data_IF_450250465734
#
_entry.id   IF_450250465734
#
_cell.length_a   1.000
_cell.length_b   1.000
_cell.length_c   1.000
_cell.angle_alpha   90.00
_cell.angle_beta   90.00
_cell.angle_gamma   90.00
#
_symmetry.space_group_name_H-M   'P 1'
#
loop_
_entity.id
_entity.type
_entity.pdbx_description
1 polymer ?
#
# COMPACT_ATOMS: atom_id res chain seq x y z
N UNK A 1 16.29 -0.32 -24.65
CA UNK A 1 16.66 -0.79 -23.30
C UNK A 1 15.84 -0.34 -21.74
N UNK A 2 14.90 -0.30 -21.42
CA UNK A 2 13.62 0.33 -20.88
C UNK A 2 14.65 0.41 -19.64
N UNK A 3 15.41 1.26 -19.04
CA UNK A 3 15.58 1.84 -17.62
C UNK A 3 14.32 1.64 -16.53
N UNK A 4 14.49 0.90 -15.77
CA UNK A 4 13.25 0.51 -14.81
C UNK A 4 13.97 1.57 -13.57
N UNK A 5 12.70 2.16 -13.24
CA UNK A 5 12.67 3.04 -12.31
C UNK A 5 12.69 2.52 -11.20
N UNK A 6 13.63 3.34 -9.85
CA UNK A 6 13.37 2.65 -8.55
C UNK A 6 12.29 2.67 -7.89
N UNK A 7 10.94 1.73 -7.86
CA UNK A 7 10.72 1.48 -7.27
C UNK A 7 11.19 0.41 -5.93
N UNK A 8 11.27 0.85 -4.61
CA UNK A 8 11.59 0.33 -3.63
C UNK A 8 12.51 -0.90 -4.00
N UNK A 9 13.98 -1.11 -4.37
CA UNK A 9 14.94 -2.19 -4.47
C UNK A 9 14.30 -3.15 -2.91
N UNK A 10 13.78 -2.74 -1.91
CA UNK A 10 13.65 -3.94 -0.72
C UNK A 10 11.94 -4.68 -1.34
N UNK A 11 11.52 -3.63 -1.82
CA UNK A 11 10.21 -4.82 -1.77
C UNK A 11 10.12 -5.80 -3.29
N UNK A 12 10.95 -5.41 -4.32
CA UNK A 12 11.04 -5.88 -5.78
C UNK A 12 12.14 -7.30 -4.91
N UNK A 13 13.31 -6.92 -4.11
CA UNK A 13 13.81 -8.16 -3.73
C UNK A 13 13.05 -9.37 -2.37
N UNK A 14 12.47 -8.87 -2.08
CA UNK A 14 10.97 -9.93 -0.79
C UNK A 14 10.04 -10.46 -1.68
N UNK A 15 9.81 -9.64 -3.00
CA UNK A 15 9.07 -10.70 -3.71
C UNK A 15 9.63 -11.44 -4.19
N UNK A 16 11.02 -10.88 -4.90
CA UNK A 16 11.78 -12.04 -5.56
C UNK A 16 12.25 -13.26 -4.72
N UNK A 17 12.53 -12.87 -3.53
CA UNK A 17 12.93 -14.42 -2.52
C UNK A 17 11.65 -14.39 -2.15
N UNK A 18 10.50 -14.69 -2.21
CA UNK A 18 9.05 -14.65 -2.03
C UNK A 18 8.75 -15.98 -3.48
N UNK A 19 9.32 -15.29 -5.06
CA UNK A 19 8.93 -15.81 -6.06
C UNK A 19 10.13 -17.29 -5.94
N UNK A 20 11.72 -17.02 -5.55
CA UNK A 20 12.76 -17.82 -5.18
C UNK A 20 12.28 -19.00 -4.60
N UNK A 21 11.13 -18.55 -2.93
CA UNK A 21 10.73 -19.81 -2.32
C UNK A 21 9.44 -20.10 -2.24
N UNK A 22 8.70 -19.75 -3.29
CA UNK A 22 7.44 -20.40 -4.08
C UNK A 22 7.93 -21.03 -5.40
N UNK A 23 9.11 -20.70 -5.77
CA UNK A 23 9.42 -21.57 -7.24
C UNK A 23 10.93 -22.38 -7.41
N UNK A 24 11.27 -22.26 -6.39
CA UNK A 24 12.85 -22.78 -5.81
C UNK A 24 12.37 -24.58 -5.34
N UNK A 25 12.34 -25.52 -6.04
CA UNK A 25 13.44 -26.87 -6.19
C UNK A 25 14.55 -26.09 -6.78
N UNK A 26 15.44 -25.97 -5.79
CA UNK A 26 17.08 -26.58 -6.15
C UNK A 26 17.93 -25.01 -5.90
N UNK A 27 18.72 -25.30 -4.72
CA UNK A 27 19.90 -24.59 -4.42
C UNK A 27 19.56 -23.15 -3.69
N UNK A 28 20.38 -22.94 -2.77
CA UNK A 28 20.19 -21.56 -2.01
C UNK A 28 21.77 -21.51 -1.89
N UNK A 29 22.97 -20.31 -1.84
CA UNK A 29 24.41 -20.13 -1.58
C UNK A 29 23.98 -19.01 -0.70
N UNK A 30 24.54 -18.95 0.33
CA UNK A 30 24.43 -18.17 1.58
C UNK A 30 25.17 -16.98 1.19
N UNK A 31 25.04 -15.63 1.45
CA UNK A 31 25.89 -14.74 1.62
C UNK A 31 25.00 -13.79 2.96
N UNK A 32 26.42 -13.53 3.84
CA UNK A 32 26.54 -12.99 5.21
C UNK A 32 26.69 -11.42 5.17
N UNK A 33 25.82 -10.67 5.73
CA UNK A 33 26.46 -8.86 6.02
C UNK A 33 25.68 -8.64 7.44
N UNK A 34 26.48 -8.34 8.31
CA UNK A 34 27.95 -7.48 8.78
C UNK A 34 26.75 -6.03 9.71
N UNK A 35 27.52 -5.88 10.51
CA UNK A 35 27.42 -4.93 11.57
C UNK A 35 27.41 -3.53 11.75
N UNK A 36 26.04 -2.86 11.68
CA UNK A 36 25.54 -1.61 12.02
C UNK A 36 25.82 -0.99 12.86
N UNK A 37 25.91 0.36 13.82
CA UNK A 37 25.87 0.51 14.86
C UNK A 37 24.63 1.46 15.45
N UNK A 38 24.13 1.05 16.06
CA UNK A 38 22.64 2.12 16.56
C UNK A 38 23.11 3.28 17.20
N UNK A 39 22.70 4.30 16.77
CA UNK A 39 22.68 5.74 17.83
C UNK A 39 21.41 5.90 18.73
N UNK A 40 21.88 6.52 20.01
CA UNK A 40 21.12 6.46 21.15
C UNK A 40 19.82 8.01 21.07
N UNK A 41 18.58 7.78 21.44
CA UNK A 41 17.89 8.84 21.68
C UNK A 41 18.89 10.07 22.40
N UNK A 42 17.82 11.34 22.01
CA UNK A 42 17.70 12.33 23.01
C UNK A 42 16.56 13.08 22.95
N UNK A 43 15.86 13.42 23.98
CA UNK A 43 15.40 13.62 24.95
C UNK A 43 15.09 15.34 24.83
N UNK A 44 14.04 16.08 24.51
CA UNK A 44 13.88 17.37 25.03
C UNK A 44 12.46 18.34 24.78
N UNK A 45 11.70 18.70 25.40
CA UNK A 45 10.11 19.18 25.37
C UNK A 45 10.42 20.64 25.61
N UNK A 46 9.59 21.59 24.86
CA UNK A 46 8.60 22.73 25.66
C UNK A 46 8.39 23.12 23.92
N UNK A 47 6.77 23.63 24.21
CA UNK A 47 5.67 24.04 25.37
C UNK A 47 5.99 25.44 24.51
N UNK A 48 4.74 26.18 23.88
CA UNK A 48 4.18 27.25 24.17
C UNK A 48 2.94 27.11 24.00
N UNK A 49 2.03 27.36 24.65
CA UNK A 49 0.19 27.58 24.41
C UNK A 49 0.30 28.59 23.44
N UNK A 50 -0.91 29.17 22.85
CA UNK A 50 -1.51 29.99 23.39
C UNK A 50 -3.23 29.64 22.57
N UNK A 51 -4.03 29.64 23.93
CA UNK A 51 -5.72 30.07 23.93
C UNK A 51 -6.32 30.76 22.68
N UNK A 52 -7.29 30.54 22.40
CA UNK A 52 -8.28 30.97 21.31
C UNK A 52 -9.17 32.11 21.97
N UNK A 53 -9.67 32.75 21.03
CA UNK A 53 -10.95 33.54 21.34
C UNK A 53 -11.88 33.85 19.74
N UNK A 54 -13.39 33.21 20.10
CA UNK A 54 -14.49 33.78 19.54
C UNK A 54 -14.63 35.70 19.29
N UNK A 55 -15.06 36.10 18.87
CA UNK A 55 -15.78 37.33 18.67
C UNK A 55 -15.39 38.10 17.69
N UNK A 56 -16.36 38.51 16.60
CA UNK A 56 -16.69 39.75 15.68
C UNK A 56 -17.47 40.38 16.07
N UNK A 57 -16.80 41.89 16.77
CA UNK A 57 -18.14 42.77 17.41
C UNK A 57 -17.90 43.78 15.83
N UNK A 58 -18.84 43.84 15.26
CA UNK A 58 -19.21 44.49 14.56
C UNK A 58 -19.16 46.31 14.83
N UNK A 59 -18.97 47.05 13.71
CA UNK A 59 -18.70 48.85 14.15
C UNK A 59 -20.02 49.17 12.88
N UNK A 60 -20.94 49.72 14.03
CA UNK A 60 -21.96 51.12 12.69
C UNK A 60 -21.13 51.70 12.23
N UNK A 61 -22.03 52.12 11.08
CA UNK A 61 -22.15 53.26 10.43
C UNK A 61 -23.72 53.34 10.32
N UNK A 62 -24.16 54.71 11.05
CA UNK A 62 -25.52 54.99 11.46
C UNK A 62 -26.39 55.78 9.88
N UNK A 63 -27.32 54.81 9.49
CA UNK A 63 -28.43 55.40 8.49
C UNK A 63 -29.74 55.03 9.31
N UNK A 64 -30.75 55.86 10.02
CA UNK A 64 -32.16 55.34 9.91
C UNK A 64 -33.18 55.83 9.34
N UNK A 65 -33.79 55.11 8.48
CA UNK A 65 -35.16 55.23 8.65
C UNK A 65 -36.01 54.35 8.37
N UNK A 66 -36.63 53.77 9.35
CA UNK A 66 -38.41 53.57 9.76
C UNK A 66 -38.19 51.75 8.79
N UNK A 67 -38.29 50.71 9.78
CA UNK A 67 -39.63 50.09 9.50
C UNK A 67 -40.49 48.90 8.94
N UNK A 68 -40.48 48.02 9.22
CA UNK A 68 -41.59 46.76 8.75
C UNK A 68 -41.16 45.37 7.83
N UNK A 69 -40.78 44.36 8.74
CA UNK A 69 -40.47 43.27 7.99
C UNK A 69 -40.87 42.59 6.73
N UNK A 70 -39.78 42.44 5.90
CA UNK A 70 -39.99 41.15 4.79
C UNK A 70 -38.89 40.29 4.43
N UNK A 71 -39.03 39.12 4.73
CA UNK A 71 -37.79 38.28 4.16
C UNK A 71 -37.75 37.77 2.47
N UNK A 72 -38.06 38.83 1.95
CA UNK A 72 -38.08 38.71 0.37
C UNK A 72 -36.82 39.19 -0.48
N UNK A 73 -36.37 40.42 0.00
CA UNK A 73 -35.45 41.82 -0.58
C UNK A 73 -33.75 41.59 -0.66
N UNK A 74 -33.35 40.41 -0.33
CA UNK A 74 -31.90 39.70 0.10
C UNK A 74 -31.47 38.64 -1.02
N UNK A 75 -32.76 37.81 -1.54
CA UNK A 75 -32.22 37.31 -2.77
C UNK A 75 -32.50 38.13 -3.87
N UNK A 76 -33.02 38.92 -4.28
CA UNK A 76 -33.67 39.93 -5.76
C UNK A 76 -32.14 40.78 -5.73
N UNK A 77 -31.57 41.61 -4.64
CA UNK A 77 -30.16 42.06 -4.94
C UNK A 77 -28.89 41.46 -4.87
N UNK A 78 -29.14 40.43 -4.42
CA UNK A 78 -28.02 39.59 -4.54
C UNK A 78 -27.98 38.74 -6.50
N UNK A 79 -28.65 38.64 -7.07
CA UNK A 79 -28.94 37.81 -8.26
C UNK A 79 -28.91 39.05 -9.33
N UNK A 80 -29.71 40.39 -8.95
CA UNK A 80 -29.36 41.69 -9.94
C UNK A 80 -27.81 42.06 -9.70
N UNK A 81 -26.89 41.89 -9.07
CA UNK A 81 -25.31 42.40 -8.54
C UNK A 81 -24.72 41.59 -9.33
N UNK A 82 -25.06 40.29 -9.23
CA UNK A 82 -24.38 39.54 -9.95
C UNK A 82 -24.40 38.92 -11.34
N UNK A 83 -25.27 39.86 -11.92
CA UNK A 83 -26.07 39.97 -13.27
C UNK A 83 -24.98 41.00 -13.46
N UNK A 84 -25.44 42.33 -12.98
CA UNK A 84 -24.42 43.49 -13.17
C UNK A 84 -23.16 43.35 -13.14
N UNK A 85 -22.02 42.81 -12.05
CA UNK A 85 -21.02 42.40 -12.23
C UNK A 85 -20.68 41.51 -13.42
N UNK A 86 -21.41 40.66 -13.66
CA UNK A 86 -21.10 39.70 -14.82
C UNK A 86 -21.37 40.47 -16.56
N UNK A 87 -22.55 41.77 -15.90
CA UNK A 87 -22.55 42.59 -17.44
C UNK A 87 -21.35 43.32 -17.59
N UNK A 88 -20.40 43.70 -16.11
CA UNK A 88 -19.48 44.49 -16.00
C UNK A 88 -18.08 43.36 -16.50
N UNK A 89 -18.16 42.58 -16.08
CA UNK A 89 -17.23 41.32 -16.63
C UNK A 89 -17.11 41.36 -18.33
N UNK A 90 -18.48 41.06 -19.18
CA UNK A 90 -18.66 41.19 -20.48
C UNK A 90 -18.57 42.37 -21.06
N UNK A 91 -18.35 43.52 -20.11
CA UNK A 91 -18.34 44.95 -21.11
C UNK A 91 -16.41 45.06 -20.95
N UNK A 92 -15.89 44.76 -20.05
CA UNK A 92 -14.33 44.49 -19.55
C UNK A 92 -13.75 43.42 -20.02
N UNK A 93 -14.23 42.42 -21.33
CA UNK A 93 -13.60 41.20 -22.46
C UNK A 93 -12.45 42.39 -22.52
N UNK A 94 -11.40 43.07 -22.11
CA UNK A 94 -10.89 43.92 -22.88
C UNK A 94 -10.38 44.01 -24.46
N UNK A 95 -10.03 45.17 -25.22
CA UNK A 95 -9.69 44.88 -26.34
C UNK A 95 -8.92 44.23 -26.63
N UNK A 96 -8.04 43.39 -25.75
CA UNK A 96 -7.04 42.53 -26.10
C UNK A 96 -7.14 41.11 -25.74
N UNK A 97 -8.74 40.68 -25.17
CA UNK A 97 -8.96 39.32 -25.17
C UNK A 97 -10.21 39.65 -27.13
N UNK A 98 -10.72 40.31 -27.58
CA UNK A 98 -11.28 40.43 -28.48
C UNK A 98 -10.38 40.44 -29.56
N UNK A 99 -9.11 41.11 -29.70
CA UNK A 99 -7.76 40.64 -30.23
C UNK A 99 -7.51 38.96 -30.58
N UNK A 100 -6.98 38.75 -29.09
CA UNK A 100 -6.71 37.69 -29.36
C UNK A 100 -7.43 36.31 -29.72
N UNK A 101 -8.49 36.39 -29.79
CA UNK A 101 -10.40 35.89 -30.38
C UNK A 101 -9.78 35.62 -32.09
N UNK A 102 -9.44 37.32 -32.43
CA UNK A 102 -9.55 37.53 -33.63
C UNK A 102 -8.31 37.02 -34.33
N UNK A 103 -7.19 37.21 -33.52
CA UNK A 103 -5.84 36.24 -34.04
C UNK A 103 -5.85 35.13 -34.13
N UNK A 104 -6.70 34.32 -33.14
CA UNK A 104 -6.83 32.97 -33.03
C UNK A 104 -7.32 32.08 -34.18
N UNK A 105 -8.42 32.70 -34.73
CA UNK A 105 -8.65 32.40 -36.25
C UNK A 105 -7.87 32.86 -37.46
N UNK A 106 -7.59 34.00 -37.55
CA UNK A 106 -6.83 34.44 -38.50
C UNK A 106 -5.71 33.60 -38.89
N UNK A 107 -4.55 33.35 -37.52
CA UNK A 107 -3.68 32.21 -38.09
C UNK A 107 -3.89 30.73 -38.11
N UNK A 108 -5.34 30.83 -38.32
CA UNK A 108 -5.95 28.99 -37.93
C UNK A 108 -5.19 28.32 -37.08
N UNK A 109 -5.35 28.72 -36.00
CA UNK A 109 -4.72 27.72 -35.35
C UNK A 109 -6.07 26.75 -35.05
N UNK A 110 -7.29 26.56 -34.94
CA UNK A 110 -7.97 26.07 -34.93
C UNK A 110 -7.96 24.85 -35.54
N UNK A 111 -7.26 25.18 -36.50
CA UNK A 111 -7.37 23.66 -37.76
C UNK A 111 -5.72 22.65 -37.72
N UNK A 112 -5.13 23.04 -36.60
CA UNK A 112 -4.10 22.51 -36.06
C UNK A 112 -4.13 21.21 -35.25
N UNK A 113 -5.48 20.65 -35.10
CA UNK A 113 -5.36 19.45 -34.49
C UNK A 113 -4.75 19.16 -32.98
N UNK A 114 -4.55 18.22 -32.47
CA UNK A 114 -3.70 17.21 -31.92
C UNK A 114 -2.46 18.07 -32.17
N UNK A 115 -1.81 18.01 -32.48
CA UNK A 115 -0.39 19.02 -32.87
C UNK A 115 -0.41 20.39 -32.45
N UNK A 116 -1.37 21.06 -31.87
CA UNK A 116 -1.59 22.49 -31.99
C UNK A 116 -0.53 23.13 -31.02
N UNK A 117 0.22 22.64 -29.66
CA UNK A 117 0.97 22.84 -29.32
C UNK A 117 2.60 22.58 -29.69
N UNK A 118 2.80 22.00 -30.75
CA UNK A 118 3.48 22.01 -31.44
C UNK A 118 3.77 22.88 -33.11
N UNK A 119 2.60 23.47 -33.14
CA UNK A 119 2.43 23.93 -34.31
C UNK A 119 3.10 25.16 -34.82
N UNK A 120 3.56 25.39 -35.91
CA UNK A 120 4.12 27.35 -36.17
C UNK A 120 2.76 28.32 -36.00
N UNK A 121 1.81 27.83 -36.14
CA UNK A 121 0.21 28.59 -36.02
C UNK A 121 0.35 29.25 -34.54
N UNK A 122 0.27 28.27 -33.93
CA UNK A 122 0.26 28.64 -32.17
C UNK A 122 1.45 28.92 -32.08
N UNK A 123 2.05 28.85 -32.25
CA UNK A 123 3.52 29.51 -31.87
C UNK A 123 3.77 31.29 -31.93
N UNK A 124 3.15 31.56 -33.40
CA UNK A 124 3.06 32.62 -33.78
C UNK A 124 2.02 33.20 -32.66
N UNK A 125 0.96 32.54 -32.82
CA UNK A 125 -0.05 33.17 -32.46
C UNK A 125 0.09 33.43 -31.08
N UNK A 126 0.51 32.68 -30.02
CA UNK A 126 1.20 32.79 -28.79
C UNK A 126 1.94 33.78 -28.21
N UNK A 127 2.82 34.01 -29.48
CA UNK A 127 4.20 35.13 -29.37
C UNK A 127 3.76 36.59 -30.02
N UNK A 128 2.01 36.90 -30.82
CA UNK A 128 2.10 38.14 -30.71
C UNK A 128 1.11 38.42 -29.74
N UNK A 129 0.29 37.43 -28.62
CA UNK A 129 -0.51 37.88 -27.70
C UNK A 129 -0.25 37.78 -26.94
N UNK A 130 0.74 37.39 -26.32
CA UNK A 130 2.07 37.77 -25.53
C UNK A 130 2.15 39.39 -25.28
N UNK A 131 2.84 39.46 -26.51
CA UNK A 131 3.12 40.91 -26.93
C UNK A 131 1.96 42.34 -27.13
N UNK A 132 1.04 41.71 -27.32
CA UNK A 132 -0.34 42.74 -26.67
C UNK A 132 -0.20 42.49 -24.84
N UNK A 133 0.17 41.69 -24.16
CA UNK A 133 -0.15 41.92 -22.74
C UNK A 133 1.36 42.49 -22.90
N UNK A 134 2.12 42.79 -22.92
CA UNK A 134 3.34 43.84 -22.45
C UNK A 134 3.16 44.44 -20.97
N UNK A 135 1.98 44.79 -20.81
CA UNK A 135 2.18 45.99 -19.78
C UNK A 135 1.09 44.78 -18.46
N UNK A 136 0.71 43.79 -18.91
CA UNK A 136 0.40 42.69 -17.81
C UNK A 136 0.36 41.44 -18.10
N UNK A 137 1.83 41.06 -18.29
CA UNK A 137 2.30 39.72 -18.93
C UNK A 137 1.47 38.20 -18.50
N UNK A 138 1.09 38.86 -17.44
CA UNK A 138 0.36 37.27 -16.14
C UNK A 138 -0.69 37.24 -16.53
N UNK A 139 -1.81 38.29 -17.17
CA UNK A 139 -3.22 37.89 -18.07
C UNK A 139 -3.21 37.43 -19.65
N UNK A 140 -2.07 37.35 -20.22
CA UNK A 140 -1.31 36.58 -21.81
C UNK A 140 -2.47 34.87 -21.41
N UNK A 141 -1.70 34.10 -20.20
CA UNK A 141 -2.16 32.78 -20.48
C UNK A 141 -3.45 33.04 -20.27
N UNK A 142 -4.03 33.72 -19.54
CA UNK A 142 -5.49 33.72 -19.17
C UNK A 142 -6.57 33.78 -20.31
N UNK A 143 -5.89 34.86 -21.00
CA UNK A 143 -6.47 34.97 -22.63
C UNK A 143 -6.24 34.02 -23.26
N UNK A 144 -5.49 33.71 -23.51
CA UNK A 144 -5.12 31.83 -24.52
C UNK A 144 -5.81 31.13 -24.42
N UNK A 145 -6.03 30.70 -22.74
CA UNK A 145 -6.55 29.56 -22.18
C UNK A 145 -8.20 29.83 -22.57
N UNK A 146 -8.79 31.20 -22.01
CA UNK A 146 -10.10 31.25 -22.33
C UNK A 146 -10.71 31.28 -24.03
N UNK A 147 -9.88 31.73 -24.93
CA UNK A 147 -10.24 31.46 -26.30
C UNK A 147 -9.60 30.29 -26.42
N UNK A 148 -9.06 29.32 -26.36
CA UNK A 148 -8.66 27.86 -26.10
C UNK A 148 -9.98 26.80 -25.93
N UNK A 149 -10.42 27.29 -24.87
CA UNK A 149 -11.62 26.68 -23.95
C UNK A 149 -12.71 27.20 -24.31
N UNK A 150 -13.13 27.96 -25.11
CA UNK A 150 -14.09 28.43 -26.19
C UNK A 150 -14.35 27.64 -27.49
N UNK A 151 -13.31 27.03 -27.95
CA UNK A 151 -13.26 26.27 -28.86
C UNK A 151 -13.06 25.00 -28.86
N UNK A 152 -12.69 24.17 -27.51
CA UNK A 152 -12.06 22.94 -27.55
C UNK A 152 -13.47 22.11 -26.36
N UNK A 153 -13.44 23.49 -25.61
CA UNK A 153 -14.27 22.71 -24.27
C UNK A 153 -13.49 22.94 -23.53
N UNK A 154 -13.86 22.45 -21.82
CA UNK A 154 -12.71 22.60 -20.68
C UNK A 154 -12.23 20.71 -20.42
N UNK A 155 -12.93 19.85 -20.74
CA UNK A 155 -12.37 18.27 -20.69
C UNK A 155 -11.76 18.21 -21.90
N UNK A 156 -12.03 18.35 -22.90
CA UNK A 156 -10.94 18.44 -24.13
C UNK A 156 -9.65 18.73 -23.98
N UNK A 157 -9.61 20.26 -23.80
CA UNK A 157 -8.39 21.60 -23.86
C UNK A 157 -7.67 20.69 -23.02
N UNK A 158 -8.37 20.00 -21.23
CA UNK A 158 -7.71 19.92 -19.98
C UNK A 158 -6.43 18.25 -20.80
N UNK A 159 -7.24 17.74 -21.40
CA UNK A 159 -6.76 16.44 -22.46
C UNK A 159 -5.78 16.70 -22.61
N UNK A 160 -5.96 17.80 -23.63
CA UNK A 160 -4.54 18.12 -24.36
C UNK A 160 -3.44 18.88 -24.02
N UNK A 161 -3.55 19.75 -22.91
CA UNK A 161 -2.78 20.05 -21.62
C UNK A 161 -1.92 18.70 -21.31
N UNK A 162 -2.59 17.86 -20.78
CA UNK A 162 -2.14 16.95 -19.92
C UNK A 162 -1.12 16.16 -21.11
N UNK A 163 -1.31 16.29 -22.11
CA UNK A 163 -0.62 15.35 -23.61
C UNK A 163 0.46 16.48 -23.62
N UNK A 164 0.60 17.41 -23.58
CA UNK A 164 1.39 18.38 -23.87
C UNK A 164 2.29 18.90 -22.81
N UNK A 165 2.23 18.38 -21.71
CA UNK A 165 2.78 18.64 -20.88
C UNK A 165 3.87 17.85 -20.65
N UNK A 166 3.72 16.29 -21.51
CA UNK A 166 4.43 14.93 -21.63
C UNK A 166 5.57 15.28 -22.77
N UNK A 167 5.43 16.70 -24.00
CA UNK A 167 6.38 16.61 -25.07
C UNK A 167 7.39 18.02 -24.11
N UNK A 168 8.86 17.77 -24.23
CA UNK A 168 9.50 18.73 -23.66
C UNK A 168 9.47 19.99 -24.28
N UNK A 169 9.21 20.12 -26.12
CA UNK A 169 8.89 21.21 -26.86
C UNK A 169 8.09 22.40 -25.89
N UNK A 170 6.23 21.43 -25.72
CA UNK A 170 5.43 22.19 -25.43
C UNK A 170 4.82 22.34 -23.46
N UNK A 171 5.89 21.83 -23.44
CA UNK A 171 5.77 21.66 -21.55
C UNK A 171 5.67 22.78 -21.06
N UNK A 172 6.45 23.54 -20.85
CA UNK A 172 6.64 25.15 -20.75
C UNK A 172 4.91 25.67 -21.03
N UNK A 173 4.62 25.92 -22.16
CA UNK A 173 3.29 26.62 -22.41
C UNK A 173 2.09 25.56 -21.83
N UNK A 174 2.34 24.01 -21.95
CA UNK A 174 0.94 23.64 -21.51
C UNK A 174 0.75 24.21 -20.05
N UNK A 175 2.06 23.74 -19.08
CA UNK A 175 2.05 23.98 -17.93
C UNK A 175 1.26 25.41 -17.29
N UNK A 176 1.76 26.74 -18.03
CA UNK A 176 1.10 27.90 -18.07
C UNK A 176 -0.58 27.84 -18.19
N UNK A 177 -0.91 27.60 -19.42
CA UNK A 177 -1.93 27.53 -19.45
C UNK A 177 -3.05 26.52 -18.72
N UNK A 178 -2.17 25.49 -17.87
CA UNK A 178 -3.03 25.11 -16.81
C UNK A 178 -3.36 25.65 -15.82
N UNK A 179 -2.18 26.32 -14.99
CA UNK A 179 -2.01 26.93 -14.17
C UNK A 179 -2.97 28.28 -14.48
N UNK A 180 -2.92 29.29 -15.05
CA UNK A 180 -4.34 29.70 -15.95
C UNK A 180 -5.84 29.10 -16.19
N UNK A 181 -5.98 28.22 -16.22
CA UNK A 181 -6.84 27.53 -15.70
C UNK A 181 -7.72 27.34 -14.67
N UNK A 182 -6.46 26.77 -13.85
CA UNK A 182 -7.27 26.38 -12.19
C UNK A 182 -7.02 27.72 -11.60
N UNK A 183 -6.26 29.11 -12.07
CA UNK A 183 -6.34 30.10 -11.18
C UNK A 183 -7.70 30.82 -12.00
N UNK A 184 -8.30 30.72 -12.91
CA UNK A 184 -9.66 31.18 -13.10
C UNK A 184 -10.85 30.25 -12.90
N UNK A 185 -10.66 28.99 -12.08
CA UNK A 185 -11.81 28.09 -11.51
C UNK A 185 -11.77 28.77 -10.18
N UNK A 186 -10.46 29.08 -9.60
CA UNK A 186 -10.67 29.28 -8.35
C UNK A 186 -10.94 31.04 -7.99
N UNK A 187 -10.70 31.87 -9.23
CA UNK A 187 -11.22 33.26 -9.26
C UNK A 187 -12.52 33.30 -9.40
N UNK A 188 -13.13 31.81 -10.41
CA UNK A 188 -14.89 31.36 -9.85
C UNK A 188 -15.32 31.04 -8.97
N UNK A 189 -14.84 31.17 -7.71
CA UNK A 189 -15.03 30.20 -6.67
C UNK A 189 -15.51 28.86 -6.98
N UNK A 190 -15.24 28.24 -8.04
CA UNK A 190 -15.65 27.05 -7.95
C UNK A 190 -14.75 26.05 -6.69
N UNK A 191 -15.82 24.78 -6.53
CA UNK A 191 -15.45 24.06 -5.54
C UNK A 191 -14.76 22.59 -6.24
N UNK A 192 -14.15 21.90 -5.36
CA UNK A 192 -13.02 20.91 -6.35
C UNK A 192 -14.30 19.68 -6.84
N UNK A 193 -15.48 19.67 -6.58
CA UNK A 193 -16.88 18.88 -6.84
C UNK A 193 -17.23 19.73 -8.51
N UNK A 194 -17.09 20.86 -8.25
CA UNK A 194 -17.65 21.75 -9.40
C UNK A 194 -17.11 21.33 -10.52
N UNK A 195 -15.19 21.32 -10.45
CA UNK A 195 -14.26 20.64 -11.46
C UNK A 195 -14.39 19.47 -11.63
N UNK A 196 -14.59 18.68 -10.63
CA UNK A 196 -14.95 16.82 -10.86
C UNK A 196 -16.34 16.97 -12.18
N UNK A 197 -17.21 17.55 -11.70
CA UNK A 197 -18.10 17.82 -12.87
C UNK A 197 -17.76 18.04 -14.07
N UNK A 198 -17.13 19.15 -14.01
CA UNK A 198 -17.07 20.22 -15.74
C UNK A 198 -15.80 19.15 -16.14
N UNK A 199 -15.09 18.18 -15.18
CA UNK A 199 -14.31 17.14 -16.13
C UNK A 199 -14.59 16.09 -16.20
N UNK A 200 -15.93 15.77 -16.24
CA UNK A 200 -17.16 14.25 -16.85
C UNK A 200 -16.28 13.06 -15.64
N UNK A 201 -15.58 13.53 -14.75
CA UNK A 201 -15.24 12.33 -14.12
C UNK A 201 -16.12 11.62 -13.12
N UNK A 202 -17.62 12.25 -13.09
CA UNK A 202 -18.47 11.17 -12.70
C UNK A 202 -18.83 10.33 -13.64
N UNK A 203 -18.70 10.67 -15.20
CA UNK A 203 -18.94 9.44 -15.92
C UNK A 203 -17.38 8.49 -16.39
N UNK A 204 -16.86 8.54 -15.45
CA UNK A 204 -15.57 7.47 -15.62
C UNK A 204 -15.76 6.44 -14.62
N UNK A 205 -16.50 6.43 -13.62
CA UNK A 205 -16.16 5.33 -12.79
C UNK A 205 -15.20 4.90 -12.49
N UNK A 206 -15.00 3.28 -11.87
CA UNK A 206 -13.85 3.20 -11.73
C UNK A 206 -12.48 3.23 -13.02
N UNK A 207 -12.59 3.94 -13.88
CA UNK A 207 -11.81 4.16 -14.79
C UNK A 207 -11.14 5.41 -14.57
N UNK A 208 -11.43 6.30 -13.55
CA UNK A 208 -11.43 7.61 -13.39
C UNK A 208 -10.14 8.58 -13.61
N UNK A 209 -8.85 6.73 -12.69
CA UNK A 209 -7.44 7.58 -12.74
C UNK A 209 -6.90 7.44 -14.24
N UNK A 210 -7.56 6.37 -15.25
CA UNK A 210 -7.09 6.32 -16.56
C UNK A 210 -7.41 7.51 -16.98
N UNK A 211 -8.11 8.37 -17.01
CA UNK A 211 -8.57 9.87 -18.10
C UNK A 211 -7.86 10.50 -17.50
N UNK A 212 -7.03 10.94 -18.56
CA UNK A 212 -5.80 12.32 -18.53
C UNK A 212 -6.08 13.23 -17.66
N UNK A 213 -7.49 14.01 -18.02
CA UNK A 213 -8.12 15.21 -16.87
C UNK A 213 -8.22 14.88 -15.62
N UNK A 214 -7.90 13.32 -14.99
CA UNK A 214 -8.28 13.32 -13.66
C UNK A 214 -6.83 13.87 -13.14
N UNK A 215 -5.54 14.02 -13.92
CA UNK A 215 -4.45 14.91 -13.37
C UNK A 215 -4.40 16.26 -13.28
N UNK A 216 -5.54 16.73 -14.10
CA UNK A 216 -5.79 18.59 -13.85
C UNK A 216 -6.17 18.62 -12.57
N UNK A 217 -8.05 17.67 -12.47
CA UNK A 217 -8.78 17.75 -11.36
C UNK A 217 -7.73 17.83 -10.17
N UNK A 218 -6.70 16.95 -9.83
CA UNK A 218 -5.83 16.71 -8.95
C UNK A 218 -5.26 17.68 -8.40
N UNK A 219 -4.58 17.93 -9.72
CA UNK A 219 -4.06 19.50 -9.89
C UNK A 219 -4.74 20.63 -8.94
N UNK A 220 -6.25 20.51 -9.14
CA UNK A 220 -6.73 21.87 -8.69
C UNK A 220 -7.23 21.52 -7.13
N UNK A 221 -7.73 20.66 -7.01
CA UNK A 221 -7.58 19.95 -5.68
C UNK A 221 -6.59 20.63 -4.60
N UNK A 222 -5.43 20.49 -5.15
CA UNK A 222 -3.67 20.29 -4.75
C UNK A 222 -3.71 22.05 -4.25
N UNK A 223 -4.23 23.13 -5.13
CA UNK A 223 -4.09 24.12 -5.36
C UNK A 223 -4.96 24.83 -4.67
N UNK A 224 -6.30 24.43 -4.16
CA UNK A 224 -7.37 24.70 -2.77
C UNK A 224 -6.74 24.27 -1.57
N UNK A 225 -5.82 23.13 -1.57
CA UNK A 225 -5.75 22.57 -0.40
C UNK A 225 -3.96 21.90 -0.48
N UNK A 226 -3.16 22.81 -0.18
CA UNK A 226 -1.84 22.64 -0.54
C UNK A 226 -0.97 21.67 0.95
N UNK A 227 -1.68 21.69 1.89
CA UNK A 227 -1.24 20.94 3.01
C UNK A 227 -1.89 20.07 3.28
N UNK A 228 -3.09 19.46 3.03
CA UNK A 228 -4.03 18.58 3.13
C UNK A 228 -4.45 17.78 2.31
N UNK A 229 -3.54 18.52 0.96
CA UNK A 229 -4.57 17.89 -0.45
C UNK A 229 -4.85 15.84 -0.90
N UNK A 230 -3.87 15.09 -0.69
CA UNK A 230 -4.28 14.11 -0.21
C UNK A 230 -5.77 13.57 0.11
N UNK A 231 -5.67 14.07 1.61
CA UNK A 231 -6.26 13.77 2.69
C UNK A 231 -7.77 14.07 2.12
N UNK A 232 -8.03 15.40 1.62
CA UNK A 232 -8.94 16.10 0.87
C UNK A 232 -9.61 15.24 -0.31
N UNK A 233 -8.20 15.19 -1.53
CA UNK A 233 -8.63 14.27 -2.32
C UNK A 233 -9.42 12.38 -1.94
N UNK A 234 -8.78 12.10 -1.33
CA UNK A 234 -9.27 10.62 -0.50
C UNK A 234 -10.56 10.69 -0.52
N UNK A 235 -10.83 11.58 0.55
CA UNK A 235 -12.26 11.97 1.24
C UNK A 235 -13.36 12.17 0.27
N UNK A 236 -12.95 13.17 -0.68
CA UNK A 236 -14.31 13.18 -1.92
C UNK A 236 -14.24 11.82 -2.96
N UNK A 237 -13.12 10.98 -2.80
CA UNK A 237 -13.32 9.84 -3.38
C UNK A 237 -13.98 8.93 -2.80
N UNK A 238 -13.52 8.62 -1.55
CA UNK A 238 -14.49 7.79 -0.69
C UNK A 238 -15.90 8.11 -0.63
N UNK A 239 -16.16 9.07 -0.46
CA UNK A 239 -17.90 9.59 -1.14
C UNK A 239 -18.46 8.36 -2.33
N UNK A 240 -17.67 8.29 -3.10
CA UNK A 240 -18.16 8.34 -4.50
C UNK A 240 -18.02 6.26 -4.56
N UNK A 241 -17.24 6.03 -3.88
CA UNK A 241 -16.32 4.52 -3.91
C UNK A 241 -16.54 3.91 -2.81
N UNK A 242 -17.07 2.63 -2.55
CA UNK A 242 -16.75 1.73 -1.42
C UNK A 242 -15.03 1.72 -1.38
N UNK A 243 -14.56 1.04 -0.41
CA UNK A 243 -13.16 0.92 0.33
C UNK A 243 -12.01 -0.10 -0.80
N UNK A 244 -12.79 -1.22 -1.18
CA UNK A 244 -12.40 -2.17 -1.76
C UNK A 244 -12.34 -1.60 -3.35
N UNK A 245 -13.14 -1.39 -3.47
CA UNK A 245 -12.99 -0.43 -5.40
C UNK A 245 -11.64 0.45 -5.52
N UNK A 246 -11.98 1.54 -4.04
CA UNK A 246 -11.30 2.90 -4.17
C UNK A 246 -9.59 2.30 -3.94
N UNK A 247 -9.46 1.34 -3.53
CA UNK A 247 -8.74 0.63 -3.44
C UNK A 247 -7.26 0.21 -4.46
N UNK A 248 -8.55 -0.59 -5.37
CA UNK A 248 -8.02 -0.92 -6.87
C UNK A 248 -7.84 0.56 -7.75
N UNK A 249 -8.29 1.05 -7.30
CA UNK A 249 -8.49 2.55 -8.31
C UNK A 249 -7.06 2.65 -8.20
N UNK A 250 -6.46 3.37 -6.68
CA UNK A 250 -5.53 3.44 -6.26
C UNK A 250 -4.54 2.60 -6.70
N UNK A 251 -4.31 1.21 -6.49
CA UNK A 251 -3.44 0.21 -6.36
C UNK A 251 -2.64 0.38 -8.10
N UNK A 252 -4.20 -0.07 -8.94
CA UNK A 252 -3.86 0.56 -10.14
C UNK A 252 -3.14 1.61 -10.98
N UNK A 253 -3.83 2.58 -10.61
CA UNK A 253 -3.03 4.38 -11.09
C UNK A 253 -0.98 4.53 -10.32
N UNK A 254 -0.99 3.39 -9.63
CA UNK A 254 0.36 3.55 -9.15
C UNK A 254 1.82 3.73 -10.18
N UNK A 255 1.54 3.22 -11.26
CA UNK A 255 2.58 3.46 -12.53
C UNK A 255 2.00 4.22 -13.08
N UNK A 256 1.27 4.49 -13.08
CA UNK A 256 0.46 6.09 -14.26
C UNK A 256 1.64 7.00 -14.45
N UNK A 257 1.63 7.02 -15.52
CA UNK A 257 2.89 8.49 -15.82
C UNK A 257 2.33 10.14 -15.34
N UNK A 258 0.70 10.34 -15.18
CA UNK A 258 0.58 11.51 -14.74
C UNK A 258 0.03 11.13 -13.15
N UNK A 259 -0.76 10.82 -12.57
CA UNK A 259 -1.45 10.23 -11.91
C UNK A 259 -0.69 9.36 -10.66
N UNK A 260 0.68 8.70 -10.81
CA UNK A 260 1.09 8.02 -10.14
C UNK A 260 1.96 7.93 -8.73
N UNK A 261 2.54 9.83 -9.09
CA UNK A 261 3.01 9.99 -7.17
C UNK A 261 1.88 10.31 -6.64
N UNK A 262 0.54 10.66 -7.37
CA UNK A 262 -0.36 11.10 -6.24
C UNK A 262 -1.14 9.80 -5.49
N UNK A 263 -1.05 8.95 -6.75
CA UNK A 263 -1.75 7.60 -5.92
C UNK A 263 -0.77 6.68 -4.80
N UNK A 264 0.55 7.01 -5.31
CA UNK A 264 1.41 6.27 -3.59
C UNK A 264 0.63 7.02 -2.69
N UNK A 265 0.75 8.34 -2.73
CA UNK A 265 0.31 9.01 -1.88
C UNK A 265 -1.10 8.76 -0.90
N UNK A 266 -2.03 8.36 -2.14
CA UNK A 266 -3.50 8.37 -1.64
C UNK A 266 -3.33 6.50 -1.11
N UNK A 267 -2.21 6.01 -1.18
CA UNK A 267 -2.22 4.65 -0.74
C UNK A 267 -1.77 4.80 0.65
N UNK A 268 -0.88 5.48 0.79
CA UNK A 268 -0.30 5.78 2.32
C UNK A 268 -1.86 6.36 3.44
N UNK A 269 -2.47 7.46 2.90
CA UNK A 269 -3.81 7.69 3.72
C UNK A 269 -4.56 6.56 3.69
N UNK A 270 -4.59 5.51 2.69
CA UNK A 270 -5.40 4.87 3.04
C UNK A 270 -4.78 3.58 3.79
N UNK A 271 -4.14 3.77 3.91
CA UNK A 271 -3.02 2.22 5.03
C UNK A 271 -3.31 2.65 6.21
N UNK A 272 -2.93 4.43 6.23
CA UNK A 272 -2.84 4.93 7.49
C UNK A 272 -4.81 4.59 8.29
N UNK A 273 -5.34 4.61 7.25
CA UNK A 273 -7.06 4.79 7.17
C UNK A 273 -7.15 3.29 7.86
N UNK A 274 -6.68 2.58 7.45
CA UNK A 274 -6.98 0.69 8.41
C UNK A 274 -6.32 0.88 9.00
N UNK A 275 -4.79 1.65 9.57
CA UNK A 275 -4.12 1.02 11.00
C UNK A 275 -5.13 1.85 11.67
N UNK A 276 -5.63 2.95 11.19
CA UNK A 276 -6.56 4.02 12.85
C UNK A 276 -7.74 2.92 13.01
N UNK A 277 -8.13 2.33 12.31
CA UNK A 277 -9.18 1.73 12.19
C UNK A 277 -9.46 0.20 12.44
N UNK A 278 -8.20 -0.28 13.14
CA UNK A 278 -8.02 -1.24 13.41
C UNK A 278 -7.64 -2.46 12.88
N UNK A 279 -8.20 -2.68 11.66
CA UNK A 279 -8.05 -3.58 10.37
C UNK A 279 -7.05 -4.97 10.69
N UNK A 280 -7.03 -5.83 10.67
CA UNK A 280 -6.07 -6.80 10.98
C UNK A 280 -5.40 -6.97 9.28
N UNK A 281 -4.31 -7.77 9.30
CA UNK A 281 -3.94 -8.23 8.19
C UNK A 281 -4.95 -9.15 7.17
N UNK A 282 -5.50 -9.73 8.19
CA UNK A 282 -6.29 -10.93 7.52
C UNK A 282 -7.65 -10.22 7.00
N UNK A 283 -8.23 -9.05 7.62
CA UNK A 283 -9.20 -8.57 7.07
C UNK A 283 -8.44 -7.63 5.83
N UNK A 284 -7.46 -7.05 5.60
CA UNK A 284 -7.42 -6.56 4.27
C UNK A 284 -7.31 -7.75 3.32
N UNK A 285 -6.37 -8.70 3.32
CA UNK A 285 -6.11 -9.91 2.47
C UNK A 285 -7.83 -10.57 2.21
N UNK A 286 -8.62 -10.79 2.73
CA UNK A 286 -10.16 -10.95 2.34
C UNK A 286 -11.02 -10.00 1.81
N UNK A 287 -10.86 -9.08 2.26
CA UNK A 287 -10.78 -7.80 1.30
C UNK A 287 -10.92 -7.71 -0.12
N UNK A 288 -9.17 -7.94 -0.31
CA UNK A 288 -9.21 -8.23 -1.61
C UNK A 288 -9.44 -9.37 -2.48
N UNK A 289 -10.22 -10.85 -1.73
CA UNK A 289 -10.07 -11.88 -1.75
C UNK A 289 -9.17 -12.54 -2.32
N UNK A 290 -7.80 -12.23 -1.92
CA UNK A 290 -6.51 -12.41 -2.12
C UNK A 290 -6.38 -14.08 -1.94
N UNK A 291 -7.13 -14.89 -0.72
CA UNK A 291 -7.32 -15.95 -0.50
C UNK A 291 -7.77 -16.96 -1.87
N UNK A 292 -8.44 -16.08 -2.99
CA UNK A 292 -9.22 -16.95 -4.16
C UNK A 292 -8.23 -17.04 -5.17
N UNK A 293 -7.22 -16.22 -5.33
CA UNK A 293 -6.65 -16.18 -6.65
C UNK A 293 -5.01 -17.11 -6.77
N UNK A 294 -5.28 -17.96 -5.92
CA UNK A 294 -4.33 -19.53 -6.36
C UNK A 294 -2.78 -18.57 -6.47
N UNK A 295 -2.78 -19.59 -7.70
CA UNK A 295 -0.96 -19.03 -8.70
C UNK A 295 -0.84 -17.83 -8.99
N UNK A 296 -2.14 -16.72 -9.14
CA UNK A 296 -2.57 -15.82 -9.82
C UNK A 296 -2.07 -14.41 -8.50
N UNK A 297 -1.87 -15.10 -7.56
CA UNK A 297 -1.98 -14.25 -6.11
C UNK A 297 -0.42 -13.30 -6.15
N UNK A 298 0.56 -13.34 -6.96
CA UNK A 298 1.58 -12.48 -7.44
C UNK A 298 0.93 -11.33 -8.61
N UNK A 299 0.29 -11.73 -9.45
CA UNK A 299 -0.29 -11.27 -10.18
C UNK A 299 -0.83 -10.06 -10.00
N UNK A 300 -1.57 -10.45 -9.06
CA UNK A 300 -2.89 -9.27 -8.22
C UNK A 300 -2.14 -7.44 -8.20
N UNK A 301 -2.35 -6.56 -8.68
CA UNK A 301 -1.97 -5.50 -8.30
C UNK A 301 -2.17 -4.99 -6.50
N UNK A 302 -3.03 -5.84 -5.93
CA UNK A 302 -4.03 -5.35 -4.52
C UNK A 302 -2.83 -6.27 -3.72
N UNK A 303 -2.07 -7.85 -4.22
CA UNK A 303 -1.09 -8.08 -3.30
C UNK A 303 0.13 -7.55 -2.83
N UNK A 304 0.33 -6.40 -4.02
CA UNK A 304 1.18 -5.48 -3.54
C UNK A 304 0.69 -4.09 -2.28
N UNK A 305 -0.42 -3.86 -2.49
CA UNK A 305 -1.16 -3.35 -1.66
C UNK A 305 -1.03 -3.40 0.12
N UNK A 306 -1.72 -5.06 -0.05
CA UNK A 306 -1.57 -5.71 1.42
C UNK A 306 0.05 -6.29 1.71
N UNK A 307 0.61 -6.51 0.52
CA UNK A 307 2.37 -6.14 1.67
C UNK A 307 2.66 -4.78 2.08
N UNK A 308 2.04 -3.95 1.58
CA UNK A 308 2.35 -2.62 2.44
C UNK A 308 1.95 -2.37 3.25
N UNK A 309 0.27 -2.57 3.81
CA UNK A 309 -0.28 -2.73 4.51
C UNK A 309 0.32 -3.46 5.88
N UNK A 310 0.64 -4.94 5.61
CA UNK A 310 1.29 -5.88 6.14
C UNK A 310 3.30 -5.52 6.67
N UNK A 311 3.69 -4.57 5.87
CA UNK A 311 4.78 -4.66 6.30
C UNK A 311 4.89 -2.34 6.84
N UNK A 312 3.69 -2.56 6.94
CA UNK A 312 3.55 -0.81 8.07
C UNK A 312 2.88 -1.53 9.47
N UNK A 313 2.31 -2.81 9.61
CA UNK A 313 1.92 -3.16 10.78
C UNK A 313 2.97 -3.95 11.62
N UNK A 314 3.27 -4.59 10.65
CA UNK A 314 4.60 -5.27 11.03
C UNK A 314 5.84 -4.90 11.11
N UNK A 315 6.50 -4.24 12.16
CA UNK A 315 7.48 -3.30 12.35
C UNK A 315 8.73 -3.89 12.65
N UNK A 316 9.17 -5.28 12.30
CA UNK A 316 9.81 -5.71 11.90
C UNK A 316 9.71 -7.66 10.92
N UNK A 317 9.16 -7.17 9.92
CA UNK A 317 8.81 -8.16 8.81
C UNK A 317 9.94 -8.54 7.82
N UNK A 318 10.38 -10.19 8.00
CA UNK A 318 11.30 -10.61 7.23
C UNK A 318 10.77 -11.26 6.01
N UNK A 319 11.04 -11.36 5.28
CA UNK A 319 10.95 -12.37 3.67
C UNK A 319 10.03 -13.89 4.98
N UNK A 320 10.61 -14.56 5.28
CA UNK A 320 9.96 -15.63 5.95
C UNK A 320 8.88 -15.51 6.78
N UNK A 321 8.77 -14.40 7.27
CA UNK A 321 7.32 -14.15 8.06
C UNK A 321 6.18 -13.49 7.28
N UNK A 322 6.23 -13.00 5.76
CA UNK A 322 5.54 -12.80 5.35
C UNK A 322 5.14 -13.52 4.53
N UNK A 323 6.02 -14.71 4.04
CA UNK A 323 5.72 -16.22 3.46
C UNK A 323 4.74 -16.69 4.61
N UNK A 324 5.39 -16.77 5.70
CA UNK A 324 4.36 -17.87 6.53
C UNK A 324 3.08 -17.18 7.06
N UNK A 325 2.78 -15.58 6.46
CA UNK A 325 1.59 -14.67 6.88
C UNK A 325 0.50 -14.68 5.28
N UNK A 326 1.24 -15.24 4.16
CA UNK A 326 0.62 -15.82 3.14
C UNK A 326 0.14 -16.74 3.19
N UNK A 327 0.89 -17.95 3.56
CA UNK A 327 0.49 -19.22 3.70
C UNK A 327 -0.65 -19.31 4.41
N UNK A 328 -0.62 -18.51 6.09
CA UNK A 328 -1.69 -18.75 6.35
C UNK A 328 -3.09 -18.35 6.10
N UNK A 329 -3.13 -17.22 5.30
CA UNK A 329 -4.37 -16.57 4.92
C UNK A 329 -4.45 -16.97 4.14
N UNK A 330 -3.93 -17.82 2.91
CA UNK A 330 -4.41 -18.63 2.32
C UNK A 330 -5.11 -20.29 2.41
N UNK A 331 -4.96 -20.08 3.72
CA UNK A 331 -5.67 -21.50 4.44
C UNK A 331 -4.63 -22.39 4.68
N UNK A 332 -3.25 -22.41 4.53
CA UNK A 332 -2.55 -23.95 4.67
C UNK A 332 -2.13 -24.50 5.86
N UNK A 333 -2.54 -25.73 6.20
CA UNK A 333 -2.06 -26.58 7.19
C UNK A 333 -0.68 -26.72 7.16
N UNK A 334 -0.64 -27.33 8.79
CA UNK A 334 0.67 -28.06 8.58
C UNK A 334 1.51 -28.93 7.90
N UNK A 335 0.41 -29.58 7.50
CA UNK A 335 0.47 -30.91 6.74
C UNK A 335 0.72 -30.84 5.05
N UNK A 336 0.36 -29.33 4.62
CA UNK A 336 0.61 -28.96 3.52
C UNK A 336 1.58 -27.92 3.22
N UNK A 337 2.53 -27.64 4.16
CA UNK A 337 3.78 -27.10 4.14
C UNK A 337 4.60 -28.10 4.42
N UNK A 338 4.57 -28.74 5.00
CA UNK A 338 5.54 -29.88 4.97
C UNK A 338 5.74 -30.36 3.94
N UNK A 339 4.72 -30.91 3.35
CA UNK A 339 4.17 -31.73 1.81
C UNK A 339 5.54 -31.02 0.66
N UNK A 340 5.15 -29.40 1.26
CA UNK A 340 5.00 -28.36 0.07
C UNK A 340 7.14 -28.34 0.28
N UNK A 341 7.63 -28.20 1.57
CA UNK A 341 8.92 -27.96 1.69
C UNK A 341 9.92 -29.50 1.43
N UNK A 342 9.06 -30.48 1.33
CA UNK A 342 9.25 -32.23 1.05
C UNK A 342 9.90 -32.75 2.08
N UNK A 343 9.69 -32.27 2.97
CA UNK A 343 10.45 -32.78 4.69
C UNK A 343 10.63 -34.56 4.71
N UNK A 344 9.55 -34.98 4.24
CA UNK A 344 9.63 -36.47 4.24
C UNK A 344 10.65 -37.03 3.20
N UNK A 345 11.01 -36.20 2.25
CA UNK A 345 12.21 -36.76 1.12
C UNK A 345 13.04 -36.55 1.99
N UNK A 346 13.45 -35.74 2.42
CA UNK A 346 14.98 -35.34 3.27
C UNK A 346 15.32 -36.75 4.56
N UNK A 347 14.31 -37.06 4.72
CA UNK A 347 14.44 -38.45 5.77
C UNK A 347 14.92 -37.77 7.14
N UNK A 348 16.21 -38.88 8.00
CA UNK A 348 16.49 -38.26 9.22
C UNK A 348 17.73 -36.94 8.66
N UNK A 349 17.44 -36.46 7.75
CA UNK A 349 18.85 -35.25 7.40
C UNK A 349 17.88 -34.07 7.74
N UNK A 350 16.33 -34.63 7.99
CA UNK A 350 15.51 -33.18 7.62
C UNK A 350 16.16 -32.35 9.29
N UNK A 351 16.52 -33.06 10.19
CA UNK A 351 16.48 -32.02 11.44
C UNK A 351 17.61 -31.11 10.87
N UNK A 352 18.40 -31.33 10.30
CA UNK A 352 19.49 -30.28 10.34
C UNK A 352 19.36 -29.28 9.19
N UNK A 353 18.05 -29.47 8.32
CA UNK A 353 17.61 -28.66 7.27
C UNK A 353 17.03 -27.19 7.98
N UNK A 354 17.20 -25.89 6.72
CA UNK A 354 16.65 -25.06 6.89
C UNK A 354 15.05 -25.13 6.79
N UNK A 355 14.43 -25.95 6.30
CA UNK A 355 13.02 -26.28 5.74
C UNK A 355 12.57 -27.04 6.80
N UNK A 356 12.98 -27.75 8.05
CA UNK A 356 12.39 -27.92 9.20
C UNK A 356 12.32 -26.58 10.04
N UNK A 357 13.20 -26.17 10.14
CA UNK A 357 13.33 -24.89 11.12
C UNK A 357 12.29 -23.79 10.54
N UNK A 358 11.84 -23.95 9.16
CA UNK A 358 10.93 -22.86 8.67
C UNK A 358 9.45 -23.46 8.76
N UNK A 359 9.44 -24.77 8.33
CA UNK A 359 8.06 -25.47 8.96
C UNK A 359 7.56 -25.74 10.44
N UNK A 360 8.53 -25.23 11.45
CA UNK A 360 8.57 -25.68 13.05
C UNK A 360 7.85 -23.92 13.41
N UNK A 361 8.92 -22.84 12.70
CA UNK A 361 8.16 -21.56 12.58
C UNK A 361 6.73 -21.21 12.34
N UNK A 362 6.59 -22.03 11.36
CA UNK A 362 5.30 -22.12 10.38
C UNK A 362 4.05 -22.83 11.88
N UNK A 363 4.55 -23.78 12.01
CA UNK A 363 3.27 -24.53 13.05
C UNK A 363 3.21 -23.85 13.90
N UNK A 364 4.53 -23.01 14.86
CA UNK A 364 3.95 -22.36 16.07
C UNK A 364 3.12 -20.94 16.02
N UNK A 365 3.66 -20.51 14.72
CA UNK A 365 2.60 -19.38 14.02
C UNK A 365 0.63 -19.71 13.85
N UNK A 366 0.92 -20.96 13.82
CA UNK A 366 -0.61 -21.52 13.16
C UNK A 366 -0.98 -21.50 14.77
N UNK A 367 -0.24 -22.11 15.54
CA UNK A 367 -0.49 -22.26 17.06
C UNK A 367 -0.80 -21.36 17.98
N UNK A 368 -0.44 -20.13 17.45
CA UNK A 368 -0.79 -18.18 18.37
C UNK A 368 -2.27 -17.99 17.83
N UNK A 369 -2.94 -17.98 16.41
CA UNK A 369 -4.36 -18.49 16.66
C UNK A 369 -5.50 -19.51 16.59
N UNK A 370 -4.94 -20.61 17.32
CA UNK A 370 -5.38 -21.61 17.76
C UNK A 370 -6.41 -21.04 19.23
N UNK A 371 -7.93 -21.44 19.74
CA UNK A 371 -8.25 -21.14 20.05
C UNK A 371 -8.11 -22.03 21.62
N UNK A 372 -7.16 -23.34 21.44
CA UNK A 372 -6.57 -23.85 22.34
C UNK A 372 -4.98 -23.76 21.82
N UNK A 373 -4.14 -23.19 22.27
CA UNK A 373 -2.82 -23.35 21.92
C UNK A 373 -1.86 -24.50 22.44
N UNK A 374 -1.40 -25.24 21.71
CA UNK A 374 -0.51 -26.85 22.61
C UNK A 374 0.83 -26.80 22.63
N UNK A 375 1.19 -26.46 23.41
CA UNK A 375 2.65 -26.40 24.16
C UNK A 375 3.48 -27.62 22.94
N UNK A 376 2.73 -28.71 22.93
CA UNK A 376 3.67 -29.86 21.81
C UNK A 376 3.10 -30.04 20.44
N UNK A 377 2.40 -29.10 20.16
CA UNK A 377 1.68 -28.70 19.12
C UNK A 377 3.08 -29.14 17.44
N UNK A 378 3.85 -28.88 17.84
CA UNK A 378 5.26 -29.09 16.94
C UNK A 378 5.55 -30.93 16.71
N UNK A 379 5.68 -31.51 18.04
CA UNK A 379 5.67 -32.92 18.12
C UNK A 379 4.15 -33.66 17.92
N UNK A 380 3.23 -33.20 18.28
CA UNK A 380 2.05 -33.77 17.15
C UNK A 380 1.78 -33.84 15.80
N UNK A 381 2.10 -32.51 15.38
CA UNK A 381 1.89 -32.46 13.47
C UNK A 381 3.45 -33.73 13.39
N UNK A 382 4.30 -33.52 13.98
CA UNK A 382 5.59 -34.06 13.52
C UNK A 382 4.86 -35.67 13.68
N UNK A 383 4.47 -36.15 14.74
CA UNK A 383 3.86 -37.89 14.88
C UNK A 383 2.66 -37.91 14.20
N UNK A 384 2.08 -37.21 13.49
CA UNK A 384 1.17 -37.44 12.52
C UNK A 384 2.10 -38.10 11.42
N UNK A 385 3.31 -37.63 10.89
CA UNK A 385 3.81 -37.95 9.74
C UNK A 385 4.76 -39.34 9.60
N UNK A 386 5.06 -39.52 11.51
CA UNK A 386 6.22 -40.82 11.45
C UNK A 386 5.44 -41.56 12.74
N UNK A 387 4.48 -41.48 13.35
CA UNK A 387 4.31 -42.01 14.44
C UNK A 387 5.30 -41.59 15.71
N UNK A 388 4.71 -41.99 16.76
CA UNK A 388 5.32 -41.66 18.56
C UNK A 388 6.73 -42.26 18.38
N UNK A 389 6.67 -43.24 18.41
CA UNK A 389 7.57 -44.80 18.09
C UNK A 389 9.24 -44.10 16.92
N UNK A 390 8.54 -43.86 15.45
CA UNK A 390 8.97 -43.55 14.32
C UNK A 390 9.89 -42.03 14.48
N UNK A 391 9.41 -41.52 15.37
CA UNK A 391 9.62 -39.65 15.17
C UNK A 391 11.14 -39.98 16.50
N UNK A 392 10.64 -40.94 17.51
CA UNK A 392 11.68 -40.97 18.48
C UNK A 392 12.52 -41.61 18.23
N UNK A 393 12.76 -42.81 17.11
CA UNK A 393 13.69 -43.38 16.45
C UNK A 393 14.64 -42.15 15.56
N UNK A 394 13.54 -41.29 14.45
CA UNK A 394 14.58 -40.42 13.95
C UNK A 394 14.77 -39.62 14.90
N UNK A 395 14.51 -38.90 15.78
CA UNK A 395 15.45 -37.48 16.64
C UNK A 395 16.62 -38.53 17.02
N UNK A 396 16.88 -39.27 17.98
CA UNK A 396 17.66 -39.91 18.46
C UNK A 396 18.81 -40.41 17.50
N UNK A 397 18.47 -40.95 16.35
CA UNK A 397 19.49 -41.08 15.04
C UNK A 397 20.36 -39.78 14.77
N UNK A 398 19.49 -38.71 14.39
CA UNK A 398 19.97 -37.31 14.22
C UNK A 398 20.63 -36.95 15.12
N UNK A 399 20.68 -37.04 16.43
CA UNK A 399 21.22 -36.67 17.78
C UNK A 399 22.79 -37.60 17.71
N UNK A 400 22.37 -38.49 17.60
CA UNK A 400 23.90 -39.47 17.22
C UNK A 400 24.64 -38.68 16.41
N UNK A 401 24.02 -38.84 15.25
CA UNK A 401 24.66 -38.56 14.13
C UNK A 401 25.48 -36.80 14.43
N UNK A 402 24.51 -35.80 14.68
CA UNK A 402 25.34 -34.62 15.34
C UNK A 402 26.61 -34.79 15.94
N UNK A 403 26.80 -35.86 17.59
CA UNK A 403 27.55 -36.02 18.09
C UNK A 403 28.81 -36.55 17.48
N UNK A 404 29.09 -37.25 16.01
CA UNK A 404 30.04 -37.75 15.15
C UNK A 404 30.74 -36.83 14.58
N UNK A 405 30.36 -35.75 14.75
CA UNK A 405 30.65 -34.50 13.68
C UNK A 405 31.38 -33.26 14.79
N UNK A 406 31.73 -33.75 15.90
CA UNK A 406 32.12 -33.07 17.25
C UNK A 406 32.07 -31.08 17.58
N UNK A 407 30.38 -31.39 17.03
CA UNK A 407 29.75 -30.36 17.51
C UNK A 407 29.56 -30.50 19.01
N UNK A 408 30.69 -30.45 19.65
CA UNK A 408 30.11 -30.59 21.46
C UNK A 408 29.62 -29.58 21.65
N UNK A 409 28.99 -29.76 22.48
CA UNK A 409 28.43 -28.41 23.67
C UNK A 409 27.12 -27.79 22.65
N UNK A 410 26.62 -27.82 21.69
CA UNK A 410 25.50 -27.08 21.01
C UNK A 410 24.63 -27.93 21.27
N UNK A 411 23.28 -27.23 21.97
CA UNK A 411 22.09 -27.94 22.08
C UNK A 411 21.47 -28.52 20.24
N UNK A 412 21.20 -29.53 19.63
CA UNK A 412 20.60 -29.52 18.40
C UNK A 412 19.27 -29.66 18.70
N UNK A 413 18.85 -28.95 17.39
CA UNK A 413 17.42 -29.21 16.82
C UNK A 413 16.31 -30.31 17.43
N UNK A 414 17.05 -31.52 17.11
CA UNK A 414 16.68 -33.32 17.42
C UNK A 414 16.80 -33.28 18.53
N UNK A 415 17.89 -32.59 19.67
CA UNK A 415 17.82 -32.71 20.94
C UNK A 415 16.37 -31.76 21.93
N UNK A 416 16.35 -30.64 21.31
CA UNK A 416 15.41 -30.03 21.48
C UNK A 416 14.05 -30.89 21.14
N UNK A 417 13.34 -31.38 20.01
CA UNK A 417 12.59 -31.83 19.53
C UNK A 417 12.34 -32.92 20.37
N UNK A 418 13.48 -34.06 21.08
CA UNK A 418 13.57 -35.09 21.50
C UNK A 418 13.08 -35.11 23.07
N UNK A 419 13.65 -33.85 23.93
CA UNK A 419 13.19 -33.51 25.33
C UNK A 419 11.85 -33.18 25.38
N UNK A 420 11.31 -31.98 24.10
CA UNK A 420 9.66 -32.00 23.98
C UNK A 420 8.90 -33.07 23.80
N UNK A 421 9.73 -33.85 23.43
CA UNK A 421 8.70 -35.51 22.89
C UNK A 421 8.53 -36.01 24.30
N UNK A 422 9.83 -36.00 25.37
CA UNK A 422 9.47 -36.47 26.53
C UNK A 422 9.03 -36.24 27.55
N UNK A 423 8.65 -34.63 27.16
CA UNK A 423 8.05 -33.76 28.18
C UNK A 423 6.60 -33.99 28.17
N UNK A 424 5.85 -33.80 26.53
CA UNK A 424 4.75 -34.38 26.43
C UNK A 424 4.18 -36.07 26.38
N UNK A 425 5.22 -36.78 26.67
CA UNK A 425 5.12 -38.22 27.28
C UNK A 425 4.78 -38.10 28.98
N UNK A 426 5.65 -37.32 29.36
CA UNK A 426 5.51 -37.40 30.60
C UNK A 426 4.01 -36.49 31.39
N UNK A 427 4.05 -35.57 30.77
CA UNK A 427 2.90 -35.30 31.48
C UNK A 427 1.57 -35.21 30.87
N UNK A 428 1.49 -36.79 29.64
CA UNK A 428 0.54 -37.77 29.33
C UNK A 428 0.61 -38.83 30.58
N UNK A 429 1.25 -38.97 31.37
CA UNK A 429 1.37 -39.88 32.67
C UNK A 429 2.05 -41.48 31.73
N UNK A 430 2.81 -41.51 30.68
CA UNK A 430 3.39 -42.20 29.83
C UNK A 430 4.70 -42.66 31.08
N UNK A 431 4.73 -43.62 32.07
CA UNK A 431 5.58 -44.44 32.56
C UNK A 431 7.15 -45.04 31.31
N UNK A 432 7.93 -45.45 32.14
CA UNK A 432 9.00 -45.80 31.45
C UNK A 432 8.85 -47.52 31.10
N UNK A 433 7.78 -47.49 31.91
CA UNK A 433 7.37 -49.51 31.60
C UNK A 433 6.59 -49.29 30.41
N UNK A 434 5.50 -47.88 30.56
CA UNK A 434 4.51 -48.08 29.70
C UNK A 434 4.61 -47.94 27.96
N UNK A 435 5.85 -46.95 27.50
CA UNK A 435 6.48 -46.75 26.35
C UNK A 435 7.15 -47.37 25.55
N UNK A 436 7.59 -48.84 26.71
CA UNK A 436 8.33 -50.23 26.10
C UNK A 436 7.45 -50.61 25.01
N UNK A 437 5.96 -50.64 25.42
CA UNK A 437 5.30 -51.53 24.65
C UNK A 437 4.95 -51.00 23.03
N UNK A 438 5.31 -49.67 22.80
CA UNK A 438 5.17 -48.96 21.43
C UNK A 438 6.68 -49.29 20.94
N UNK A 439 7.44 -49.87 21.13
CA UNK A 439 8.75 -49.89 20.77
C UNK A 439 8.28 -51.57 20.67
N UNK A 440 8.56 -51.96 18.79
CA UNK A 440 8.74 -53.22 18.95
C UNK A 440 10.14 -53.60 18.89
N UNK A 441 10.45 -54.84 19.81
CA UNK A 441 11.83 -55.31 20.02
C UNK A 441 12.57 -55.92 18.66
N UNK A 442 12.86 -55.72 17.61
CA UNK A 442 13.73 -56.74 16.28
C UNK A 442 15.11 -56.36 17.41
N UNK A 443 15.59 -57.51 17.91
CA UNK A 443 17.19 -57.91 18.39
C UNK A 443 17.70 -57.68 17.34
N UNK A 444 19.23 -56.33 17.95
CA UNK A 444 20.24 -56.15 17.15
C UNK A 444 20.21 -54.61 16.75
N UNK A 445 19.22 -53.80 16.83
CA UNK A 445 19.95 -52.36 16.71
C UNK A 445 19.45 -51.39 17.99
N UNK A 446 20.47 -51.15 18.19
CA UNK A 446 20.52 -50.32 20.11
C UNK A 446 19.75 -49.34 20.01
N UNK A 447 19.23 -48.36 19.08
CA UNK A 447 18.16 -47.11 19.24
C UNK A 447 17.36 -47.24 20.36
N UNK A 448 16.44 -48.12 19.93
CA UNK A 448 15.02 -48.19 20.78
C UNK A 448 15.40 -48.23 22.49
N UNK A 449 16.22 -49.23 22.75
CA UNK A 449 16.82 -49.03 24.05
C UNK A 449 17.21 -48.13 24.71
N UNK A 450 18.32 -47.53 23.70
CA UNK A 450 18.89 -45.79 23.95
C UNK A 450 17.90 -44.84 24.70
N UNK A 451 16.43 -45.12 23.55
CA UNK A 451 15.33 -44.37 23.70
C UNK A 451 14.99 -44.17 25.02
N UNK A 452 14.64 -45.18 25.30
CA UNK A 452 14.21 -46.26 26.69
C UNK A 452 14.73 -45.44 28.06
N UNK A 453 16.23 -45.41 28.00
CA UNK A 453 17.08 -45.37 28.93
C UNK A 453 16.96 -43.87 28.96
N UNK A 454 17.25 -43.45 27.98
CA UNK A 454 17.27 -41.52 27.81
C UNK A 454 15.79 -41.63 28.59
N UNK A 455 14.70 -41.72 27.82
CA UNK A 455 13.42 -41.12 28.99
C UNK A 455 13.13 -41.82 29.94
N UNK A 456 13.62 -43.30 30.63
CA UNK A 456 13.95 -43.32 31.99
C UNK A 456 14.52 -42.56 33.09
N UNK A 457 15.24 -41.85 32.36
CA UNK A 457 16.32 -40.72 33.01
C UNK A 457 15.77 -39.41 33.28
N UNK A 458 15.03 -38.95 32.10
CA UNK A 458 14.15 -37.83 32.10
C UNK A 458 12.99 -37.84 32.85
N UNK A 459 12.43 -39.08 32.92
CA UNK A 459 11.29 -39.29 33.70
C UNK A 459 11.41 -39.25 35.44
N UNK A 460 12.87 -39.83 35.51
CA UNK A 460 13.52 -40.18 37.00
C UNK A 460 13.91 -38.50 36.77
N UNK A 461 14.01 -37.45 36.82
CA UNK A 461 14.64 -36.25 36.81
C UNK A 461 13.43 -34.97 36.96
N UNK A 462 12.85 -35.25 36.46
CA UNK A 462 10.98 -34.56 36.25
C UNK A 462 9.64 -35.26 36.87
N UNK A 463 9.84 -36.34 36.93
CA UNK A 463 8.14 -36.30 37.59
C UNK A 463 7.99 -35.70 38.63
N UNK A 464 8.48 -35.88 39.54
CA UNK A 464 8.63 -35.00 40.56
C UNK A 464 8.32 -33.74 40.40
N UNK A 465 8.60 -32.85 39.44
CA UNK A 465 8.13 -31.67 38.85
C UNK A 465 6.95 -31.18 38.20
N UNK A 466 6.06 -32.37 37.91
CA UNK A 466 4.66 -32.21 36.75
C UNK A 466 3.97 -31.93 38.04
N UNK A 467 3.97 -32.74 39.35
CA UNK A 467 2.57 -32.91 40.19
C UNK A 467 2.99 -31.97 41.17
N UNK A 468 3.75 -30.61 40.77
CA UNK A 468 3.66 -29.74 41.91
C UNK A 468 3.71 -28.44 40.49
#
# INVERSE_FOLDING_TARGET
MAKFSPCSRSRCAILLAIFALLTCVGAVSVASESNVIKPKMLDRAQGHQLRGFQGYRSLRTFVEITKDDDDSEERVSNEFAKKMIQAAKNKLTSNNQATTNKLFKSLQVEGTGDKLFQSAQFEKWATTVAKNFKKNPEKAPTSMFSTLANHYGDEALAALLVTAKQNYQSRTVATKLENAQLQNWESAGKTGDDVFDLLKLNDKGEKLFESPVAATWISYMTKLNAQNSDEVIFSSLKKLYSDDVLAKMIGGAKNSANVGATAKKLEQVLLSKWMSEGKTIDDIFKLFKLNKEGEKLLQSPMFDTWVSYFMLKSSASTPSKLQEEIWRNQGKTADDIFKLLKLRNSGKKMFSTVDLRTWISYVTRLNQFSKKPDEFIVILELEKQFTGAGLARMLADAKYQASLIKAEGAETLAGKLQALQFKKWLKQGVTPDSITKEFTFVLIDSTDVKILLAYSEYYTLNVGKVNA
#
